data_IF_214759634025
#
_entry.id   IF_214759634025
#
_cell.length_a   1.000
_cell.length_b   1.000
_cell.length_c   1.000
_cell.angle_alpha   90.00
_cell.angle_beta   90.00
_cell.angle_gamma   90.00
#
_symmetry.space_group_name_H-M   'P 1'
#
loop_
_entity.id
_entity.type
_entity.pdbx_description
1 polymer ?
#
# COMPACT_ATOMS: atom_id res chain seq x y z
N UNK A 1 97.67 18.49 -33.52
CA UNK A 1 98.47 18.87 -32.30
C UNK A 1 97.43 19.58 -31.04
N UNK A 2 97.33 19.39 -30.16
CA UNK A 2 96.37 19.23 -28.68
C UNK A 2 95.40 18.69 -28.84
N UNK A 3 95.32 17.72 -27.65
CA UNK A 3 95.21 17.34 -26.24
C UNK A 3 93.70 18.01 -25.32
N UNK A 4 93.70 17.34 -24.70
CA UNK A 4 92.71 17.50 -23.57
C UNK A 4 91.36 17.51 -23.71
N UNK A 5 90.59 16.87 -22.81
CA UNK A 5 90.69 16.39 -21.67
C UNK A 5 89.31 15.34 -21.13
N UNK A 6 89.49 14.38 -20.72
CA UNK A 6 88.45 13.50 -20.09
C UNK A 6 87.84 14.02 -19.04
N UNK A 7 86.89 14.04 -18.19
CA UNK A 7 86.75 14.15 -17.08
C UNK A 7 85.00 12.62 -17.49
N UNK A 8 85.36 11.83 -16.44
CA UNK A 8 84.20 10.69 -15.90
C UNK A 8 83.42 11.29 -15.23
N UNK A 9 81.54 11.32 -15.02
CA UNK A 9 80.86 11.64 -14.53
C UNK A 9 79.59 10.17 -14.35
N UNK A 10 79.70 9.57 -12.97
CA UNK A 10 78.99 8.61 -12.56
C UNK A 10 77.28 8.74 -12.57
N UNK A 11 77.02 7.09 -12.99
CA UNK A 11 75.53 7.07 -13.03
C UNK A 11 74.88 6.73 -11.63
N UNK A 12 73.72 7.05 -11.66
CA UNK A 12 72.76 6.77 -11.11
C UNK A 12 71.20 7.01 -11.46
N UNK A 13 71.01 5.47 -12.01
CA UNK A 13 69.68 5.16 -12.38
C UNK A 13 68.56 4.78 -10.94
N UNK A 14 67.81 5.83 -11.11
CA UNK A 14 66.52 5.42 -10.24
C UNK A 14 65.68 3.95 -10.77
N UNK A 15 65.84 3.35 -10.03
CA UNK A 15 64.63 2.54 -10.45
C UNK A 15 63.48 2.42 -9.70
N UNK A 16 62.86 2.89 -10.91
CA UNK A 16 60.69 3.02 -10.47
C UNK A 16 60.44 1.08 -9.83
N UNK A 17 60.36 1.57 -8.81
CA UNK A 17 59.63 0.18 -9.05
C UNK A 17 57.93 0.47 -9.42
N UNK A 18 56.77 -0.46 -9.94
CA UNK A 18 55.62 -0.34 -9.74
C UNK A 18 54.83 -0.45 -8.70
N UNK A 19 54.78 0.66 -7.91
CA UNK A 19 53.33 0.57 -6.59
C UNK A 19 52.66 -0.28 -7.64
N UNK A 20 52.43 -1.72 -6.87
CA UNK A 20 50.96 -2.46 -6.66
C UNK A 20 50.10 -1.38 -6.48
N UNK A 21 48.95 -1.09 -6.87
CA UNK A 21 47.76 -0.43 -6.70
C UNK A 21 47.16 -1.90 -6.06
N UNK A 22 46.99 -1.75 -4.80
CA UNK A 22 46.43 -2.63 -3.75
C UNK A 22 44.51 -2.03 -3.88
N UNK A 23 44.25 -2.94 -4.78
CA UNK A 23 42.94 -3.02 -4.80
C UNK A 23 42.21 -2.98 -3.72
N UNK A 24 41.45 -2.30 -3.14
CA UNK A 24 40.67 -2.64 -1.54
C UNK A 24 39.56 -3.31 -2.37
N UNK A 25 39.47 -4.22 -1.78
CA UNK A 25 38.36 -4.82 -1.81
C UNK A 25 36.81 -4.33 -1.18
N UNK A 26 36.14 -3.97 -2.23
CA UNK A 26 35.13 -3.27 -2.28
C UNK A 26 34.02 -4.22 -1.19
N UNK A 27 33.75 -3.91 -0.23
CA UNK A 27 33.37 -4.58 1.05
C UNK A 27 31.38 -4.64 0.37
N UNK A 28 31.05 -5.42 0.11
CA UNK A 28 29.98 -5.41 -0.32
C UNK A 28 28.98 -5.02 0.98
N UNK A 29 28.28 -4.35 1.52
CA UNK A 29 27.94 -4.33 2.89
C UNK A 29 26.51 -5.07 2.75
N UNK A 30 26.42 -5.81 3.02
CA UNK A 30 25.38 -6.97 2.87
C UNK A 30 23.75 -5.69 3.02
N UNK A 31 22.94 -5.47 2.55
CA UNK A 31 21.75 -4.58 2.97
C UNK A 31 21.54 -5.37 4.28
N UNK A 32 21.49 -3.95 5.26
CA UNK A 32 20.91 -3.81 6.30
C UNK A 32 19.61 -4.25 6.67
N UNK A 33 19.30 -5.45 7.24
CA UNK A 33 17.51 -5.38 7.42
C UNK A 33 17.33 -4.70 8.39
N UNK A 34 16.30 -4.19 7.82
CA UNK A 34 15.76 -2.75 8.97
C UNK A 34 15.24 -3.09 9.87
N UNK A 35 15.02 -3.02 11.58
CA UNK A 35 14.24 -3.52 12.50
C UNK A 35 13.42 -2.56 12.76
N UNK A 36 12.21 -3.30 12.03
CA UNK A 36 10.80 -3.44 12.08
C UNK A 36 10.09 -3.54 13.17
N UNK A 37 10.87 -4.74 14.47
CA UNK A 37 10.16 -5.38 15.66
C UNK A 37 9.37 -4.27 16.31
N UNK A 38 9.63 -3.03 16.55
CA UNK A 38 8.99 -1.89 17.09
C UNK A 38 7.45 -2.03 16.53
N UNK A 39 6.96 -2.58 15.36
CA UNK A 39 5.78 -2.52 15.42
C UNK A 39 4.48 -3.82 15.85
N UNK A 40 5.56 -4.71 16.29
CA UNK A 40 4.70 -6.01 17.00
C UNK A 40 3.75 -5.67 18.45
N UNK A 41 4.71 -4.41 18.91
CA UNK A 41 4.43 -3.96 20.71
C UNK A 41 2.79 -3.31 20.60
N UNK A 42 2.17 -2.83 19.38
CA UNK A 42 0.99 -2.72 18.86
C UNK A 42 0.09 -4.02 18.87
N UNK A 43 0.57 -4.92 18.16
CA UNK A 43 -0.10 -6.28 17.95
C UNK A 43 -1.25 -6.88 18.93
N UNK A 44 -2.47 -7.00 19.02
CA UNK A 44 -3.05 -7.97 19.30
C UNK A 44 -3.06 -9.34 19.84
N UNK A 45 -2.70 -9.88 20.94
CA UNK A 45 -3.14 -9.72 21.76
C UNK A 45 -2.23 -8.70 23.25
N UNK A 46 -1.83 -7.70 22.46
CA UNK A 46 -0.83 -6.78 23.62
C UNK A 46 -2.14 -6.30 24.98
N UNK A 47 -1.65 -6.21 26.58
CA UNK A 47 -1.93 -5.84 27.35
C UNK A 47 -2.34 -4.36 27.51
N UNK A 48 -4.10 -4.30 26.81
CA UNK A 48 -4.32 -3.14 26.45
C UNK A 48 -4.14 -2.61 25.33
N UNK A 49 -5.37 -2.08 24.59
CA UNK A 49 -5.93 -1.72 23.51
C UNK A 49 -5.07 -0.40 23.60
N UNK A 50 -3.25 -0.92 22.28
CA UNK A 50 -2.57 0.15 22.48
C UNK A 50 -2.70 0.63 20.60
N UNK A 51 -3.82 0.43 20.11
CA UNK A 51 -3.91 0.90 18.50
C UNK A 51 -4.02 2.33 18.38
N UNK A 52 -3.87 3.14 19.30
CA UNK A 52 -4.29 4.43 19.19
C UNK A 52 -2.79 4.49 19.65
N UNK A 53 -1.90 3.97 20.19
CA UNK A 53 -0.27 4.79 19.95
C UNK A 53 0.72 4.27 18.76
N UNK A 54 0.46 3.32 18.29
CA UNK A 54 0.99 3.51 16.70
C UNK A 54 1.13 4.80 15.81
N UNK A 55 0.15 5.97 16.13
CA UNK A 55 0.22 7.27 15.40
C UNK A 55 1.21 8.13 16.33
N UNK A 56 1.83 7.90 17.13
CA UNK A 56 2.19 8.67 18.27
C UNK A 56 3.65 7.90 18.50
N UNK A 57 3.72 6.92 17.57
CA UNK A 57 5.42 6.28 17.92
C UNK A 57 6.56 6.64 16.82
N UNK A 58 7.40 7.13 17.25
CA UNK A 58 8.28 8.36 16.57
C UNK A 58 8.89 7.52 15.23
N UNK A 59 8.68 6.06 15.15
CA UNK A 59 8.96 5.39 14.33
C UNK A 59 8.28 5.52 13.16
N UNK A 60 7.04 5.87 13.36
CA UNK A 60 5.94 5.16 12.53
C UNK A 60 5.87 6.13 11.45
N UNK A 61 5.74 7.72 11.87
CA UNK A 61 6.12 8.71 10.54
C UNK A 61 7.15 8.57 9.66
N UNK A 62 8.68 8.35 9.74
CA UNK A 62 9.34 8.00 9.07
C UNK A 62 9.48 6.80 8.10
N UNK A 63 8.54 5.95 9.00
CA UNK A 63 8.64 4.63 8.22
C UNK A 63 7.67 4.98 7.23
N UNK A 64 6.29 5.44 7.35
CA UNK A 64 5.61 6.03 6.26
C UNK A 64 6.00 6.80 5.10
N UNK A 65 6.91 8.21 5.60
CA UNK A 65 7.79 8.53 4.41
C UNK A 65 8.99 8.22 3.92
N UNK A 66 9.54 6.91 4.27
CA UNK A 66 10.58 6.02 3.78
C UNK A 66 9.40 5.30 2.39
N UNK A 67 8.62 4.66 2.73
CA UNK A 67 7.91 3.22 2.41
C UNK A 67 6.94 3.86 1.41
N UNK A 68 5.96 5.14 1.47
CA UNK A 68 4.89 5.53 0.72
C UNK A 68 5.07 6.48 0.06
N UNK A 69 6.11 6.39 -0.58
CA UNK A 69 6.53 7.17 -1.83
C UNK A 69 6.09 8.07 -2.82
N UNK A 70 4.89 6.95 -3.47
CA UNK A 70 4.29 7.12 -4.44
C UNK A 70 3.94 8.40 -4.44
N UNK A 71 3.47 9.41 -6.00
CA UNK A 71 2.87 10.71 -6.15
C UNK A 71 1.43 9.74 -5.97
N UNK A 72 0.59 10.90 -5.18
CA UNK A 72 -0.66 10.87 -5.34
C UNK A 72 -1.33 12.41 -5.41
N UNK A 73 -2.13 11.74 -5.99
CA UNK A 73 -3.24 13.44 -6.55
C UNK A 73 -4.83 13.43 -6.21
N UNK A 74 -5.09 12.33 -5.56
CA UNK A 74 -6.26 11.82 -5.12
C UNK A 74 -7.29 12.77 -4.38
N UNK A 75 -6.40 12.92 -3.18
CA UNK A 75 -6.91 13.66 -2.34
C UNK A 75 -6.57 14.97 -1.89
N UNK A 76 -5.27 15.38 -2.05
CA UNK A 76 -4.83 16.55 -1.75
C UNK A 76 -3.54 16.40 -2.87
N UNK A 77 -3.13 17.72 -4.11
CA UNK A 77 -2.42 17.35 -4.83
C UNK A 77 -0.91 17.84 -4.26
N UNK A 78 -0.93 18.94 -3.32
CA UNK A 78 0.62 18.85 -2.97
C UNK A 78 0.55 18.35 -1.11
N UNK A 79 -0.08 17.12 -1.02
CA UNK A 79 0.01 16.04 0.07
C UNK A 79 0.89 14.86 -0.39
N UNK A 80 2.20 14.49 0.57
CA UNK A 80 2.71 13.17 0.46
C UNK A 80 1.63 12.09 0.82
N UNK A 81 1.81 11.19 0.23
CA UNK A 81 1.03 9.56 0.58
C UNK A 81 1.23 9.30 1.93
N UNK A 82 2.47 9.44 1.97
CA UNK A 82 2.91 9.13 3.99
C UNK A 82 1.55 10.02 4.73
N UNK A 83 1.48 11.34 4.34
CA UNK A 83 0.76 12.20 5.26
C UNK A 83 -0.60 11.38 4.81
N UNK A 84 -0.81 11.23 3.73
CA UNK A 84 -2.39 10.83 3.81
C UNK A 84 -2.79 9.69 4.80
N UNK A 85 -1.97 8.67 4.48
CA UNK A 85 -1.65 7.59 4.96
C UNK A 85 -2.14 7.96 6.63
N UNK A 86 -1.47 8.44 7.54
CA UNK A 86 -1.30 8.81 8.63
C UNK A 86 -3.14 9.79 9.10
N UNK A 87 -3.63 10.44 7.98
CA UNK A 87 -5.00 10.61 8.13
C UNK A 87 -5.82 9.95 7.94
N UNK A 88 -5.86 8.82 7.40
CA UNK A 88 -6.73 7.55 7.20
C UNK A 88 -6.62 6.45 8.07
N UNK A 89 -5.62 6.63 8.93
CA UNK A 89 -5.87 6.25 9.98
C UNK A 89 -5.60 6.50 11.63
N UNK A 90 -5.72 7.75 11.33
CA UNK A 90 -6.38 8.74 12.58
C UNK A 90 -7.04 8.52 13.30
N UNK A 91 -8.36 7.84 12.82
CA UNK A 91 -9.31 7.19 14.05
C UNK A 91 -8.81 5.64 14.08
N UNK A 92 -8.44 5.17 14.82
CA UNK A 92 -7.77 4.02 15.10
C UNK A 92 -8.63 2.82 14.98
N UNK A 93 -8.84 1.69 13.81
CA UNK A 93 -9.28 0.80 14.05
C UNK A 93 -8.83 -0.83 14.89
N UNK A 94 -8.01 -1.74 14.15
CA UNK A 94 -7.69 -2.96 14.62
C UNK A 94 -6.39 -2.34 14.05
N UNK A 95 -5.09 -3.38 14.86
CA UNK A 95 -3.62 -3.45 14.75
C UNK A 95 -3.57 -4.89 15.15
N UNK A 96 -3.48 -5.53 13.69
CA UNK A 96 -3.11 -6.97 13.64
C UNK A 96 -1.91 -7.68 13.21
N UNK A 97 -1.24 -8.50 14.36
CA UNK A 97 -0.43 -9.48 13.71
C UNK A 97 -0.89 -10.95 12.98
N UNK A 98 -0.40 -11.70 11.85
CA UNK A 98 -0.95 -12.81 11.17
C UNK A 98 0.00 -13.29 10.83
N UNK A 99 0.10 -14.24 11.14
CA UNK A 99 1.39 -15.49 10.73
C UNK A 99 2.66 -15.08 11.19
N UNK A 100 2.50 -14.43 12.48
CA UNK A 100 4.11 -13.92 12.60
C UNK A 100 4.75 -13.08 12.14
N UNK A 101 4.32 -12.96 10.99
CA UNK A 101 4.71 -12.14 9.84
C UNK A 101 4.64 -10.79 8.90
N UNK A 102 3.02 -10.76 9.27
CA UNK A 102 2.34 -9.99 8.50
C UNK A 102 1.70 -8.79 9.90
N UNK A 103 2.07 -7.56 9.28
CA UNK A 103 1.32 -6.43 9.99
C UNK A 103 0.43 -5.61 9.52
N UNK A 104 -0.61 -5.89 10.53
CA UNK A 104 -1.85 -5.04 9.85
C UNK A 104 -2.35 -3.66 10.57
N UNK A 105 -2.95 -2.71 10.12
CA UNK A 105 -3.47 -1.38 10.66
C UNK A 105 -4.39 -0.62 10.14
N UNK A 106 -5.37 -0.96 10.61
CA UNK A 106 -6.82 -0.26 10.03
C UNK A 106 -7.51 1.25 10.52
N UNK A 107 -8.13 1.92 10.08
CA UNK A 107 -8.70 3.12 10.85
C UNK A 107 -9.37 4.46 9.70
N UNK A 108 -9.67 5.04 10.37
CA UNK A 108 -10.27 5.88 9.09
C UNK A 108 -9.58 7.37 9.38
N UNK A 109 -10.44 8.22 8.80
CA UNK A 109 -10.43 10.08 8.55
C UNK A 109 -10.76 10.12 9.89
N UNK A 110 -10.56 11.39 10.54
CA UNK A 110 -11.36 11.89 11.76
C UNK A 110 -12.17 12.41 11.08
N UNK A 111 -13.60 12.44 11.77
CA UNK A 111 -14.94 13.13 11.36
C UNK A 111 -15.44 12.18 10.40
N UNK A 112 -14.48 11.66 9.46
CA UNK A 112 -15.42 11.11 7.68
C UNK A 112 -14.85 9.69 8.17
N UNK A 113 -15.58 8.67 8.80
CA UNK A 113 -14.95 6.88 8.76
C UNK A 113 -15.49 6.72 7.44
N UNK A 114 -16.35 6.66 6.14
CA UNK A 114 -16.53 6.26 5.34
C UNK A 114 -15.30 6.33 4.47
N UNK A 115 -14.39 7.20 4.80
CA UNK A 115 -13.08 7.20 4.22
C UNK A 115 -12.30 5.94 5.09
N UNK A 116 -11.81 5.04 4.62
CA UNK A 116 -10.57 4.04 5.73
C UNK A 116 -9.82 3.71 5.07
N UNK A 117 -8.92 3.34 5.76
CA UNK A 117 -7.22 2.91 5.70
C UNK A 117 -7.03 1.52 5.95
N UNK A 118 -6.12 1.26 5.39
CA UNK A 118 -5.74 -0.28 5.91
C UNK A 118 -3.85 -0.45 5.71
N UNK A 119 -3.02 0.16 6.59
CA UNK A 119 -1.60 -0.59 6.26
C UNK A 119 -1.36 -1.88 6.30
N UNK A 120 -0.82 -2.18 5.43
CA UNK A 120 -0.12 -4.05 5.56
C UNK A 120 1.48 -4.08 5.22
N UNK A 121 1.83 -4.96 6.05
CA UNK A 121 3.47 -5.05 5.92
C UNK A 121 3.89 -6.49 5.79
N UNK A 122 4.61 -6.86 4.91
CA UNK A 122 5.53 -7.66 4.79
C UNK A 122 6.85 -7.80 5.66
N UNK A 123 6.79 -8.52 7.07
CA UNK A 123 8.26 -8.07 7.89
C UNK A 123 9.41 -9.56 7.77
N UNK A 124 8.71 -10.56 7.21
CA UNK A 124 9.14 -11.76 7.21
C UNK A 124 10.24 -11.73 5.31
N UNK A 125 10.63 -10.12 5.19
CA UNK A 125 11.43 -10.05 3.57
C UNK A 125 12.19 -9.46 4.58
N UNK A 126 14.01 -9.27 3.86
CA UNK A 126 15.32 -8.45 3.64
C UNK A 126 14.38 -6.92 3.85
N UNK A 127 13.75 -6.80 2.42
CA UNK A 127 13.17 -5.35 1.77
C UNK A 127 11.70 -5.84 2.47
N UNK A 128 10.72 -5.05 3.25
CA UNK A 128 9.74 -4.91 3.52
C UNK A 128 8.45 -4.59 2.35
N UNK A 129 7.79 -5.14 2.33
CA UNK A 129 6.52 -4.54 1.34
C UNK A 129 5.57 -4.58 2.17
N UNK A 130 5.39 -2.90 1.46
CA UNK A 130 4.70 -1.65 2.26
C UNK A 130 3.69 -1.46 1.52
N UNK A 131 2.38 -1.66 1.55
CA UNK A 131 1.17 -1.31 0.75
C UNK A 131 0.15 -0.92 2.24
N UNK A 132 -0.35 0.82 1.43
CA UNK A 132 -1.25 0.92 1.56
C UNK A 132 -2.25 1.51 0.92
N UNK A 133 -3.54 1.02 1.68
CA UNK A 133 -5.11 0.61 0.86
C UNK A 133 -5.90 1.96 1.65
N UNK A 134 -6.68 2.39 0.63
CA UNK A 134 -7.59 3.77 1.25
C UNK A 134 -8.59 3.37 0.31
N UNK A 135 -9.91 4.03 0.97
CA UNK A 135 -11.37 3.84 0.71
C UNK A 135 -11.79 4.78 0.61
N UNK A 136 -12.67 4.88 -0.31
CA UNK A 136 -12.79 6.77 -0.98
C UNK A 136 -13.88 6.76 -1.29
N UNK A 137 -15.32 7.27 -0.75
CA UNK A 137 -16.61 7.33 -0.78
C UNK A 137 -16.69 8.41 -2.09
N UNK A 138 -17.33 7.65 -3.13
CA UNK A 138 -17.61 8.67 -4.34
C UNK A 138 -18.96 9.37 -4.34
N UNK A 139 -18.83 10.32 -3.98
CA UNK A 139 -19.83 11.51 -4.10
C UNK A 139 -21.09 12.05 -5.15
N UNK A 140 -21.00 11.47 -6.14
CA UNK A 140 -21.56 11.38 -7.27
C UNK A 140 -23.74 10.68 -6.56
N UNK A 141 -23.71 11.58 -6.15
CA UNK A 141 -25.28 11.53 -5.59
C UNK A 141 -25.70 10.87 -4.52
N UNK A 142 -25.27 10.33 -3.57
CA UNK A 142 -25.66 8.84 -2.78
C UNK A 142 -25.13 9.45 -0.99
N UNK A 143 -25.34 9.56 -0.57
CA UNK A 143 -25.30 9.99 0.87
C UNK A 143 -23.91 9.08 1.04
N UNK A 144 -23.21 8.52 2.15
CA UNK A 144 -22.62 7.66 2.68
C UNK A 144 -23.29 6.80 3.91
N UNK A 145 -24.52 7.04 3.98
CA UNK A 145 -25.83 5.96 4.63
C UNK A 145 -26.82 5.37 3.85
N UNK A 146 -26.67 5.72 2.36
CA UNK A 146 -27.01 4.89 1.46
C UNK A 146 -26.48 3.62 0.94
N UNK A 147 -27.46 2.65 1.09
CA UNK A 147 -26.86 0.88 0.77
C UNK A 147 -26.55 1.52 -0.60
N UNK A 148 -26.32 1.61 -1.47
CA UNK A 148 -26.50 1.67 -2.98
C UNK A 148 -25.05 2.72 -2.86
N UNK A 149 -24.57 3.48 -2.18
CA UNK A 149 -23.26 4.14 -2.03
C UNK A 149 -21.47 3.38 -2.30
N UNK A 150 -21.39 4.02 -3.52
CA UNK A 150 -20.01 3.34 -4.43
C UNK A 150 -18.97 4.10 -3.91
N UNK A 151 -17.69 2.59 -3.65
CA UNK A 151 -16.53 3.36 -3.44
C UNK A 151 -15.48 2.95 -4.17
N UNK A 152 -14.45 3.91 -4.34
CA UNK A 152 -13.03 3.48 -5.02
C UNK A 152 -12.01 3.14 -3.81
N UNK A 153 -11.33 2.04 -4.13
CA UNK A 153 -10.23 1.42 -3.07
C UNK A 153 -8.74 1.90 -3.91
N UNK A 154 -8.47 2.68 -3.28
CA UNK A 154 -6.56 3.15 -3.90
C UNK A 154 -5.65 2.45 -3.03
N UNK A 155 -4.84 1.51 -4.02
CA UNK A 155 -4.14 0.15 -3.24
C UNK A 155 -2.46 1.15 -3.91
N UNK A 156 -1.46 1.71 -3.03
CA UNK A 156 -0.25 1.96 -3.13
C UNK A 156 0.86 1.10 -2.48
N UNK A 157 1.66 0.72 -3.24
CA UNK A 157 2.64 -0.17 -2.77
C UNK A 157 4.11 0.03 -3.27
N UNK A 158 4.25 -0.23 -1.89
CA UNK A 158 6.64 0.66 -2.01
C UNK A 158 7.68 0.21 -3.42
N UNK A 159 6.69 -0.87 -3.87
CA UNK A 159 7.34 -1.85 -4.82
C UNK A 159 6.31 -2.46 -5.81
N UNK A 160 6.41 -2.34 -7.38
CA UNK A 160 4.77 -2.88 -8.20
C UNK A 160 4.88 -4.19 -7.97
N UNK A 161 3.84 -4.29 -7.98
CA UNK A 161 3.11 -5.93 -7.59
C UNK A 161 2.09 -6.35 -8.97
N UNK A 162 2.24 -7.37 -9.31
CA UNK A 162 1.84 -7.82 -10.39
C UNK A 162 0.08 -8.71 -10.22
N UNK A 163 -0.76 -7.67 -10.85
CA UNK A 163 -2.35 -7.86 -10.15
C UNK A 163 -2.52 -9.68 -10.63
N UNK A 164 -1.72 -10.52 -11.64
CA UNK A 164 -2.39 -11.46 -11.60
C UNK A 164 -1.38 -12.64 -10.42
N UNK A 165 -0.59 -12.06 -9.68
CA UNK A 165 0.07 -12.45 -8.53
C UNK A 165 0.37 -11.88 -7.13
N UNK A 166 -0.95 -11.50 -6.89
CA UNK A 166 -1.18 -10.83 -5.48
C UNK A 166 -0.44 -11.57 -3.96
N UNK A 167 0.49 -10.90 -3.50
CA UNK A 167 0.47 -11.69 -2.30
C UNK A 167 -0.84 -11.97 -1.28
N UNK A 168 -1.30 -13.82 -1.71
CA UNK A 168 -2.36 -14.29 -0.80
C UNK A 168 -2.34 -13.97 0.66
N UNK A 169 -1.99 -13.36 1.39
CA UNK A 169 -2.03 -12.68 2.86
C UNK A 169 -2.22 -11.30 2.48
N UNK A 170 -1.70 -10.50 1.87
CA UNK A 170 -2.36 -9.39 1.48
C UNK A 170 -4.06 -9.45 1.21
N UNK A 171 -4.27 -10.19 -0.23
CA UNK A 171 -5.67 -10.08 -0.66
C UNK A 171 -6.49 -10.74 0.84
N UNK A 172 -6.06 -11.68 1.70
CA UNK A 172 -6.64 -12.14 2.90
C UNK A 172 -7.23 -10.79 3.81
N UNK A 173 -6.25 -9.94 4.10
CA UNK A 173 -5.68 -8.82 4.95
C UNK A 173 -7.05 -7.86 4.35
N UNK A 174 -7.12 -7.69 3.08
CA UNK A 174 -8.27 -6.13 2.09
C UNK A 174 -9.44 -7.73 2.36
N UNK A 175 -9.45 -8.72 2.12
CA UNK A 175 -10.60 -9.36 2.68
C UNK A 175 -11.55 -9.52 4.19
N UNK A 176 -10.99 -9.31 5.01
CA UNK A 176 -11.01 -9.66 6.48
C UNK A 176 -11.23 -7.95 6.40
N UNK A 177 -11.22 -6.78 6.38
CA UNK A 177 -11.04 -5.50 6.40
C UNK A 177 -12.79 -4.79 6.02
N UNK A 178 -12.49 -5.50 4.60
CA UNK A 178 -13.91 -4.92 3.79
C UNK A 178 -14.83 -5.99 3.60
N UNK A 179 -14.62 -6.63 4.53
CA UNK A 179 -16.10 -7.64 5.09
C UNK A 179 -16.36 -6.75 6.87
N UNK A 180 -16.31 -5.93 7.45
CA UNK A 180 -15.84 -5.15 8.54
C UNK A 180 -17.02 -4.00 7.99
N UNK A 181 -18.13 -3.96 9.05
CA UNK A 181 -19.13 -3.10 8.77
C UNK A 181 -18.28 -1.45 9.05
N UNK A 182 -18.83 -0.20 8.94
CA UNK A 182 -18.70 1.15 9.02
C UNK A 182 -18.76 1.06 10.59
N UNK A 183 -18.15 1.91 11.30
CA UNK A 183 -18.82 2.61 12.94
C UNK A 183 -20.28 2.42 13.50
N UNK A 184 -21.05 2.56 12.45
CA UNK A 184 -22.38 2.04 12.93
C UNK A 184 -23.08 0.64 13.03
N UNK A 185 -21.96 -0.48 12.71
CA UNK A 185 -22.44 -1.48 12.89
C UNK A 185 -23.21 -2.39 11.52
N UNK A 186 -23.67 -1.59 10.53
CA UNK A 186 -24.43 -1.78 9.63
C UNK A 186 -24.03 -1.65 8.27
N UNK A 187 -23.34 -0.83 8.12
CA UNK A 187 -23.51 0.16 6.60
C UNK A 187 -21.40 -0.90 6.14
N UNK A 188 -21.40 -1.14 5.11
CA UNK A 188 -20.76 -1.91 4.45
C UNK A 188 -20.37 -1.39 2.84
N UNK A 189 -19.33 -0.99 3.02
CA UNK A 189 -18.56 -0.33 1.89
C UNK A 189 -18.87 -0.66 0.37
N UNK A 190 -19.42 -0.64 -0.43
CA UNK A 190 -19.48 -1.58 -2.02
C UNK A 190 -18.60 -1.03 -3.17
N UNK A 191 -17.06 -1.30 -2.92
CA UNK A 191 -16.33 -1.16 -3.48
C UNK A 191 -16.14 -1.11 -4.73
N UNK A 192 -16.59 -0.55 -5.60
CA UNK A 192 -16.77 -0.93 -6.83
C UNK A 192 -15.76 -0.67 -8.33
N UNK A 193 -14.76 0.04 -7.90
CA UNK A 193 -13.64 0.71 -8.26
C UNK A 193 -12.18 0.22 -7.78
N UNK A 194 -11.03 -0.24 -7.92
CA UNK A 194 -10.34 -0.43 -7.10
C UNK A 194 -8.70 -0.17 -8.15
N UNK A 195 -8.18 0.39 -7.85
CA UNK A 195 -6.45 0.69 -8.52
C UNK A 195 -5.53 0.65 -7.79
N UNK A 196 -5.10 -0.18 -8.06
CA UNK A 196 -3.09 -0.66 -7.64
C UNK A 196 -2.23 0.70 -8.24
N UNK A 197 -1.62 1.16 -7.49
CA UNK A 197 -1.05 2.17 -7.72
C UNK A 197 0.73 1.80 -7.74
N UNK A 198 1.47 1.78 -8.70
CA UNK A 198 2.79 1.07 -8.64
C UNK A 198 4.04 3.03 -8.24
N UNK A 199 5.05 2.48 -7.29
CA UNK A 199 5.40 3.21 -6.73
C UNK A 199 6.01 4.46 -7.66
N UNK A 200 5.86 5.02 -9.07
CA UNK A 200 6.21 5.81 -9.90
C UNK A 200 5.02 6.78 -9.99
N UNK A 201 3.64 6.18 -9.39
CA UNK A 201 2.30 6.90 -9.30
C UNK A 201 1.44 6.29 -10.47
N UNK A 202 1.89 5.27 -11.41
CA UNK A 202 1.19 4.89 -12.73
C UNK A 202 0.01 4.07 -11.81
N UNK A 203 -1.47 3.88 -12.31
CA UNK A 203 -2.75 3.37 -11.73
C UNK A 203 -3.01 2.47 -12.44
N UNK A 204 -3.45 1.02 -12.22
CA UNK A 204 -3.35 -0.36 -12.49
C UNK A 204 -4.89 -0.64 -12.45
N UNK A 205 -6.15 -0.08 -13.15
CA UNK A 205 -7.30 -0.76 -12.95
C UNK A 205 -7.64 -2.05 -12.51
N UNK A 206 -7.92 -2.73 -11.54
CA UNK A 206 -8.01 -4.16 -11.23
C UNK A 206 -9.82 -4.77 -10.82
N UNK A 207 -9.75 -5.47 -10.76
CA UNK A 207 -10.96 -5.92 -10.20
C UNK A 207 -10.97 -5.99 -8.80
N UNK A 208 -12.32 -5.76 -8.01
CA UNK A 208 -12.80 -5.62 -6.56
C UNK A 208 -12.05 -6.67 -6.28
N UNK A 209 -12.15 -7.82 -6.78
CA UNK A 209 -12.07 -9.40 -6.32
C UNK A 209 -10.67 -9.75 -6.32
N UNK A 210 -9.60 -9.12 -7.30
CA UNK A 210 -8.66 -9.61 -7.41
C UNK A 210 -7.59 -9.02 -6.43
N UNK A 211 -8.24 -8.22 -5.55
CA UNK A 211 -7.57 -7.54 -4.09
C UNK A 211 -8.23 -8.70 -2.81
N UNK A 212 -9.37 -9.07 -3.06
CA UNK A 212 -10.09 -10.11 -2.32
C UNK A 212 -10.96 -8.94 -1.68
N UNK A 213 -11.57 -7.73 -2.18
CA UNK A 213 -12.01 -6.49 -1.39
C UNK A 213 -13.23 -7.27 -1.88
N UNK A 214 -14.43 -7.11 -0.52
CA UNK A 214 -15.59 -8.17 -0.91
C UNK A 214 -16.79 -6.77 -0.62
N UNK A 215 -17.72 -7.04 -2.43
CA UNK A 215 -18.80 -5.93 -2.00
C UNK A 215 -19.65 -7.08 -1.26
N UNK A 216 -20.80 -6.39 -0.56
CA UNK A 216 -21.48 -7.25 -0.21
C UNK A 216 -23.24 -6.17 -0.84
N UNK A 217 -23.29 -5.88 -1.51
CA UNK A 217 -24.61 -5.66 -2.44
C UNK A 217 -25.10 -6.72 -2.83
N UNK A 218 -26.31 -6.59 -2.27
CA UNK A 218 -27.33 -8.01 -2.68
C UNK A 218 -27.08 -7.93 -4.21
N UNK A 219 -27.05 -9.26 -4.71
CA UNK A 219 -27.39 -9.31 -6.30
C UNK A 219 -28.92 -8.40 -6.76
N UNK A 220 -28.47 -7.28 -7.86
CA UNK A 220 -29.81 -6.49 -8.41
C UNK A 220 -30.21 -7.89 -8.77
N UNK A 221 -32.20 -7.56 -8.00
CA UNK A 221 -33.41 -7.90 -8.18
C UNK A 221 -33.37 -7.90 -9.98
N UNK A 222 -32.92 -8.30 -10.92
CA UNK A 222 -32.89 -7.88 -12.36
C UNK A 222 -34.65 -7.62 -12.28
N UNK A 223 -35.65 -6.73 -12.39
CA UNK A 223 -36.70 -6.84 -12.43
C UNK A 223 -36.82 -6.96 -13.60
N UNK A 224 -37.17 -8.18 -13.88
CA UNK A 224 -37.40 -8.47 -16.02
C UNK A 224 -38.68 -7.43 -16.40
N UNK A 225 -38.83 -7.09 -17.25
CA UNK A 225 -40.20 -6.05 -17.85
C UNK A 225 -40.98 -6.88 -17.62
N UNK A 226 -42.14 -7.15 -16.48
CA UNK A 226 -43.18 -7.58 -16.83
C UNK A 226 -44.15 -7.78 -18.28
N UNK A 227 -43.89 -8.54 -19.18
CA UNK A 227 -44.59 -8.75 -19.88
C UNK A 227 -45.85 -8.80 -19.93
N UNK A 228 -46.96 -7.82 -19.96
CA UNK A 228 -47.97 -7.78 -19.71
C UNK A 228 -48.57 -8.48 -20.85
N UNK A 229 -49.35 -10.02 -20.69
CA UNK A 229 -49.78 -10.49 -22.17
C UNK A 229 -51.36 -9.68 -22.20
N UNK A 230 -51.72 -9.15 -23.21
CA UNK A 230 -52.85 -8.55 -23.68
C UNK A 230 -53.46 -9.66 -24.11
N UNK A 231 -54.52 -10.28 -23.26
CA UNK A 231 -55.56 -11.19 -23.42
C UNK A 231 -56.74 -10.40 -23.90
N UNK A 232 -57.14 -10.30 -25.38
CA UNK A 232 -57.89 -10.36 -26.28
C UNK A 232 -58.95 -11.48 -26.46
N UNK A 233 -60.11 -10.50 -25.29
CA UNK A 233 -61.13 -11.36 -25.73
C UNK A 233 -61.67 -11.25 -26.65
N UNK A 234 -63.04 -12.72 -27.44
CA UNK A 234 -63.07 -12.34 -28.64
C UNK A 234 -64.87 -12.19 -28.50
N UNK A 235 -65.49 -11.11 -28.49
CA UNK A 235 -66.77 -11.04 -28.41
C UNK A 235 -67.89 -11.97 -29.45
N UNK A 236 -68.52 -12.76 -29.01
CA UNK A 236 -69.49 -13.47 -29.04
C UNK A 236 -70.77 -12.90 -29.44
N UNK A 237 -71.59 -12.42 -30.30
CA UNK A 237 -72.62 -12.12 -30.45
C UNK A 237 -73.86 -13.07 -31.24
N UNK A 238 -75.15 -13.26 -30.42
CA UNK A 238 -76.56 -13.76 -31.31
C UNK A 238 -76.41 -13.33 -32.92
#
# INVERSE_FOLDING_TARGET
MRCLLQLAAVALLPTLAPGGFAQLPWKHDKPQTEDLSWMWQYTQPAPGSRENALLWDPHFKPFLQKYLTAPQSFWDKNKPLSDVAIEFLAVPGHVIGDDNRYFNADGCVQHFCPNRGLLWVDLGIARPLVVFAAIDWISDNRTTDDSAATYTMWVFSNRSLDPAHLPAALTRSIARWTSQPLADKKTFQNVTRVFLIDPDGTPHPINPSTIGARNTLPPETTTEPNQSLSNTTPKAKP
#
